data_IF_195530212026
#
_entry.id   IF_195530212026
#
_cell.length_a   1.000
_cell.length_b   1.000
_cell.length_c   1.000
_cell.angle_alpha   90.00
_cell.angle_beta   90.00
_cell.angle_gamma   90.00
#
_symmetry.space_group_name_H-M   'P 1'
#
loop_
_entity.id
_entity.type
_entity.pdbx_description
1 polymer ?
#
# COMPACT_ATOMS: atom_id res chain seq x y z
N UNK A 1 -26.29 -12.64 -34.26
CA UNK A 1 -25.03 -12.77 -33.47
C UNK A 1 -25.17 -12.55 -31.79
N UNK A 2 -24.50 -13.61 -31.67
CA UNK A 2 -24.58 -13.69 -29.47
C UNK A 2 -23.49 -13.80 -29.39
N UNK A 3 -23.23 -13.06 -27.81
CA UNK A 3 -21.74 -13.58 -27.69
C UNK A 3 -22.03 -13.82 -25.98
N UNK A 4 -21.57 -14.72 -25.54
CA UNK A 4 -21.63 -15.21 -24.17
C UNK A 4 -20.31 -14.37 -23.20
N UNK A 5 -20.82 -13.39 -22.40
CA UNK A 5 -19.16 -13.26 -21.33
C UNK A 5 -19.64 -13.82 -20.31
N UNK A 6 -18.56 -14.61 -19.94
CA UNK A 6 -18.24 -15.42 -18.28
C UNK A 6 -17.51 -14.52 -17.19
N UNK A 7 -18.73 -14.04 -16.42
CA UNK A 7 -18.41 -12.97 -15.61
C UNK A 7 -17.71 -13.96 -14.59
N UNK A 8 -15.85 -14.04 -13.84
CA UNK A 8 -15.08 -14.58 -13.03
C UNK A 8 -15.38 -14.02 -12.00
N UNK A 9 -15.87 -14.15 -11.15
CA UNK A 9 -15.91 -13.73 -10.11
C UNK A 9 -14.90 -14.43 -9.05
N UNK A 10 -13.75 -13.24 -8.39
CA UNK A 10 -12.63 -13.61 -7.47
C UNK A 10 -12.51 -13.08 -6.47
N UNK A 11 -11.83 -13.93 -5.19
CA UNK A 11 -11.78 -13.11 -3.61
C UNK A 11 -10.65 -11.85 -4.17
N UNK A 12 -10.71 -11.05 -3.93
CA UNK A 12 -9.76 -9.48 -3.90
C UNK A 12 -9.01 -9.46 -2.57
N UNK A 13 -9.48 -9.65 -1.36
CA UNK A 13 -9.09 -9.73 -0.03
C UNK A 13 -9.97 -10.74 0.80
N UNK A 14 -9.31 -11.20 1.68
CA UNK A 14 -9.68 -11.92 2.88
C UNK A 14 -9.07 -11.67 4.51
N UNK A 15 -10.21 -12.23 5.58
CA UNK A 15 -9.65 -11.51 7.12
C UNK A 15 -8.79 -12.61 7.11
N UNK A 16 -8.40 -12.86 8.41
CA UNK A 16 -7.39 -13.61 9.19
C UNK A 16 -7.90 -15.14 9.30
N UNK A 17 -9.17 -14.73 9.78
CA UNK A 17 -9.69 -16.01 9.65
C UNK A 17 -10.12 -17.07 8.69
N UNK A 18 -10.42 -16.29 7.23
CA UNK A 18 -10.60 -16.94 6.12
C UNK A 18 -9.23 -17.14 5.08
N UNK A 19 -8.40 -16.82 5.66
CA UNK A 19 -6.83 -16.58 5.87
C UNK A 19 -6.28 -18.09 5.99
N UNK A 20 -6.72 -18.39 7.22
CA UNK A 20 -6.54 -19.83 8.23
C UNK A 20 -7.07 -20.56 7.61
N UNK A 21 -7.99 -20.65 6.82
CA UNK A 21 -8.67 -21.92 6.37
C UNK A 21 -8.26 -22.11 4.97
N UNK A 22 -7.46 -21.21 4.55
CA UNK A 22 -6.69 -21.31 2.85
C UNK A 22 -7.21 -20.73 1.88
N UNK A 23 -8.01 -19.81 2.19
CA UNK A 23 -8.62 -18.53 1.41
C UNK A 23 -7.69 -17.68 0.97
N UNK A 24 -7.94 -17.20 -0.33
CA UNK A 24 -6.17 -16.20 -0.37
C UNK A 24 -6.95 -15.16 -1.51
N UNK A 25 -6.43 -14.35 -2.21
CA UNK A 25 -6.76 -13.68 -3.32
C UNK A 25 -6.24 -14.15 -4.65
N UNK A 26 -7.30 -13.52 -5.61
CA UNK A 26 -7.47 -14.31 -6.72
C UNK A 26 -7.93 -15.65 -7.01
N UNK A 27 -8.36 -16.65 -5.99
CA UNK A 27 -9.09 -17.49 -5.92
C UNK A 27 -10.79 -17.17 -6.72
N UNK A 28 -11.24 -18.30 -6.95
CA UNK A 28 -12.45 -18.09 -7.62
C UNK A 28 -13.61 -18.19 -6.35
N UNK A 29 -14.51 -17.52 -6.71
CA UNK A 29 -15.63 -17.63 -5.06
C UNK A 29 -15.94 -18.50 -5.07
N UNK A 30 -16.61 -19.72 -6.18
CA UNK A 30 -17.02 -21.07 -6.35
C UNK A 30 -16.04 -22.06 -5.42
N UNK A 31 -14.28 -21.71 -5.88
CA UNK A 31 -13.68 -22.79 -5.00
C UNK A 31 -13.47 -22.26 -3.66
N UNK A 32 -13.17 -20.97 -3.60
CA UNK A 32 -13.46 -20.53 -1.68
C UNK A 32 -14.28 -20.69 -0.78
N UNK A 33 -15.89 -21.05 -1.78
CA UNK A 33 -17.16 -21.41 -0.82
C UNK A 33 -16.81 -23.17 -0.98
N UNK A 34 -16.18 -23.73 -1.95
CA UNK A 34 -16.08 -25.71 -1.54
C UNK A 34 -14.84 -25.71 -0.61
N UNK A 35 -13.70 -24.71 -0.18
CA UNK A 35 -12.89 -24.84 0.85
C UNK A 35 -13.93 -24.74 2.10
N UNK A 36 -14.33 -23.59 2.34
CA UNK A 36 -14.68 -23.10 3.18
C UNK A 36 -16.93 -22.56 3.34
N UNK A 37 -17.61 -23.54 3.19
CA UNK A 37 -19.19 -23.46 3.29
C UNK A 37 -19.86 -22.18 3.77
N UNK A 38 -19.01 -21.81 5.10
CA UNK A 38 -19.94 -20.81 5.82
C UNK A 38 -19.06 -19.60 5.47
N UNK A 39 -18.22 -19.81 4.38
CA UNK A 39 -18.03 -18.36 3.83
C UNK A 39 -18.63 -17.50 3.71
N UNK A 40 -18.93 -16.35 4.36
CA UNK A 40 -19.33 -15.25 3.99
C UNK A 40 -18.72 -14.24 2.97
N UNK A 41 -19.06 -14.16 2.01
CA UNK A 41 -18.67 -12.69 0.60
C UNK A 41 -19.50 -11.53 0.49
N UNK A 42 -18.52 -10.79 0.41
CA UNK A 42 -19.34 -9.22 0.59
C UNK A 42 -19.07 -8.97 -1.16
N UNK A 43 -19.87 -8.35 -1.83
CA UNK A 43 -19.40 -7.55 -3.29
C UNK A 43 -18.26 -6.11 -2.65
N UNK A 44 -17.47 -6.29 -3.54
CA UNK A 44 -16.50 -4.86 -3.12
C UNK A 44 -17.54 -3.47 -4.17
N UNK A 45 -17.86 -2.61 -3.05
CA UNK A 45 -18.08 -1.36 -3.08
C UNK A 45 -16.99 -0.13 -2.87
N UNK A 46 -16.71 0.33 -3.69
CA UNK A 46 -15.46 1.21 -4.20
C UNK A 46 -15.76 2.53 -3.26
N UNK A 47 -17.48 2.81 -3.31
CA UNK A 47 -17.92 4.17 -2.84
C UNK A 47 -17.97 4.09 -1.44
N UNK A 48 -18.66 3.16 -0.90
CA UNK A 48 -18.26 2.71 0.81
C UNK A 48 -16.98 2.99 1.45
N UNK A 49 -15.81 2.12 0.64
CA UNK A 49 -14.33 2.36 0.92
C UNK A 49 -14.35 3.19 0.95
N UNK A 50 -14.53 4.31 -0.21
CA UNK A 50 -13.61 6.14 -0.12
C UNK A 50 -14.52 6.71 0.67
N UNK A 51 -15.56 6.45 1.08
CA UNK A 51 -16.36 7.23 1.98
C UNK A 51 -15.43 6.98 3.31
N UNK A 52 -15.65 5.84 3.96
CA UNK A 52 -14.50 5.30 4.87
C UNK A 52 -13.26 6.16 4.83
N UNK A 53 -12.40 5.94 4.22
CA UNK A 53 -11.13 6.99 4.14
C UNK A 53 -11.43 8.27 4.07
N UNK A 54 -12.72 8.76 3.57
CA UNK A 54 -12.17 10.45 4.20
C UNK A 54 -13.26 10.35 5.67
N UNK A 55 -13.88 9.90 6.25
CA UNK A 55 -13.61 9.73 7.38
C UNK A 55 -12.61 9.39 8.22
N UNK A 56 -11.81 8.58 8.03
CA UNK A 56 -10.65 8.12 8.55
C UNK A 56 -9.65 9.51 8.29
N UNK A 57 -9.44 10.15 7.53
CA UNK A 57 -8.77 11.07 6.78
C UNK A 57 -9.41 12.57 8.17
N UNK A 58 -10.65 12.31 7.75
CA UNK A 58 -11.09 13.33 8.64
C UNK A 58 -10.15 13.11 10.21
N UNK A 59 -10.90 12.15 10.75
CA UNK A 59 -10.21 11.72 12.07
C UNK A 59 -8.75 11.82 12.82
N UNK A 60 -7.64 11.28 11.10
CA UNK A 60 -6.16 11.39 11.26
C UNK A 60 -5.59 13.40 11.65
N UNK A 61 -6.81 14.25 11.15
CA UNK A 61 -6.57 15.55 11.87
C UNK A 61 -6.18 16.21 13.03
N UNK A 62 -6.65 15.32 13.72
CA UNK A 62 -6.14 15.42 15.42
C UNK A 62 -4.48 15.09 15.47
N UNK A 63 -4.05 14.50 14.49
CA UNK A 63 -2.70 14.08 14.35
C UNK A 63 -1.44 14.74 13.45
N UNK A 64 -2.03 14.72 12.49
CA UNK A 64 -1.31 16.02 11.32
C UNK A 64 -2.06 16.65 10.59
N UNK A 65 -1.64 18.03 10.57
CA UNK A 65 -2.77 19.02 9.63
C UNK A 65 -2.54 18.31 8.20
N UNK A 66 -1.45 17.48 7.88
CA UNK A 66 -1.27 17.01 6.48
C UNK A 66 -1.90 15.44 6.52
N UNK A 67 -2.71 15.44 6.10
CA UNK A 67 -3.46 13.79 5.56
C UNK A 67 -3.99 13.84 4.10
N UNK A 68 -3.80 12.85 3.84
CA UNK A 68 -4.21 12.78 2.14
C UNK A 68 -4.49 11.73 1.49
N UNK A 69 -5.32 11.21 1.15
CA UNK A 69 -6.00 10.11 0.50
C UNK A 69 -5.43 10.12 -0.62
N UNK A 70 -4.40 8.75 -1.15
CA UNK A 70 -3.97 8.57 -2.65
C UNK A 70 -4.49 8.88 -3.42
N UNK A 71 -4.91 8.94 -5.19
CA UNK A 71 -5.41 8.31 -6.20
C UNK A 71 -5.65 7.10 -6.49
N UNK A 72 -3.97 6.55 -6.67
CA UNK A 72 -3.73 5.31 -6.96
C UNK A 72 -3.85 3.82 -5.91
N UNK A 73 -4.40 4.17 -4.66
CA UNK A 73 -4.24 3.43 -3.70
C UNK A 73 -5.32 3.28 -2.55
N UNK A 74 -6.03 2.42 -2.05
CA UNK A 74 -6.71 2.50 -1.11
C UNK A 74 -5.42 2.67 0.80
N UNK A 75 -5.71 3.91 1.17
CA UNK A 75 -5.37 4.25 2.36
C UNK A 75 -4.62 5.75 2.81
N UNK A 76 -4.21 5.99 3.37
CA UNK A 76 -3.92 7.37 4.04
C UNK A 76 -2.49 7.09 4.01
N UNK A 77 -1.90 8.68 3.82
CA UNK A 77 -0.58 9.43 4.33
C UNK A 77 -0.68 10.50 4.86
N UNK A 78 -0.06 10.90 6.14
CA UNK A 78 0.16 11.24 6.73
C UNK A 78 1.57 12.08 7.09
N UNK A 79 1.72 13.58 7.18
CA UNK A 79 2.90 14.02 7.11
C UNK A 79 3.05 13.96 8.68
N UNK A 80 4.25 13.13 9.55
CA UNK A 80 4.13 13.23 10.97
C UNK A 80 5.26 13.82 11.31
N UNK A 81 6.41 14.22 10.75
CA UNK A 81 7.46 15.22 10.77
C UNK A 81 7.13 16.37 12.15
N UNK A 82 6.13 17.15 12.11
CA UNK A 82 5.59 18.60 12.64
C UNK A 82 5.17 17.94 13.90
N UNK A 83 4.24 16.50 14.22
CA UNK A 83 4.11 16.02 14.95
C UNK A 83 4.78 15.66 15.92
N UNK A 84 5.72 15.19 15.69
CA UNK A 84 7.13 14.65 16.71
C UNK A 84 6.74 15.02 18.45
N UNK A 85 6.84 16.32 18.40
CA UNK A 85 6.81 17.09 19.34
C UNK A 85 5.65 16.67 20.55
N UNK A 86 4.49 16.38 19.94
CA UNK A 86 2.97 16.07 20.31
C UNK A 86 3.26 14.34 20.54
N UNK A 87 3.43 13.68 19.45
CA UNK A 87 3.41 12.25 19.61
C UNK A 87 4.28 11.23 19.55
N UNK A 88 5.48 12.15 19.85
CA UNK A 88 6.96 11.08 19.97
C UNK A 88 6.93 10.78 18.44
N UNK A 89 8.16 9.81 18.57
CA UNK A 89 8.78 9.10 17.46
C UNK A 89 7.32 8.55 16.32
N UNK A 90 7.75 8.85 15.09
CA UNK A 90 6.97 8.09 14.28
C UNK A 90 6.18 6.60 14.32
N UNK A 91 7.11 5.84 15.04
CA UNK A 91 6.59 4.19 15.69
C UNK A 91 5.71 4.24 16.94
N UNK A 92 6.05 5.47 17.59
CA UNK A 92 4.59 5.62 18.80
C UNK A 92 3.43 6.30 18.39
N UNK A 93 3.83 7.43 17.22
CA UNK A 93 2.03 7.56 16.44
C UNK A 93 1.67 6.38 15.38
N UNK A 94 2.23 5.45 15.16
CA UNK A 94 1.48 4.59 14.30
C UNK A 94 1.24 3.35 15.42
N UNK A 95 1.89 3.12 16.31
CA UNK A 95 1.14 2.50 17.79
C UNK A 95 0.08 2.75 18.30
N UNK A 96 0.06 4.37 18.44
CA UNK A 96 -1.39 5.04 19.02
C UNK A 96 -2.53 4.82 17.85
N UNK A 97 -1.80 5.19 16.50
CA UNK A 97 -3.17 4.82 15.43
C UNK A 97 -3.53 3.91 15.15
N UNK A 98 -2.91 2.79 15.38
CA UNK A 98 -3.48 1.21 15.46
C UNK A 98 -4.04 1.05 16.82
N UNK A 99 -3.76 1.26 17.80
CA UNK A 99 -4.40 0.96 18.95
C UNK A 99 -6.24 1.73 18.86
N UNK A 100 -6.02 2.77 18.46
CA UNK A 100 -6.94 3.41 18.74
C UNK A 100 -7.64 3.30 17.68
N UNK A 101 -7.46 3.17 16.25
CA UNK A 101 -8.24 2.35 14.96
C UNK A 101 -8.79 0.93 15.16
N UNK A 102 -7.88 0.56 16.34
CA UNK A 102 -8.49 -0.84 16.82
C UNK A 102 -9.69 -1.01 17.57
N UNK A 103 -9.71 0.02 18.23
CA UNK A 103 -11.07 0.35 19.24
C UNK A 103 -12.22 0.52 18.37
N UNK A 104 -12.20 1.02 17.01
CA UNK A 104 -13.27 1.84 16.27
C UNK A 104 -13.42 0.47 15.12
N UNK A 105 -12.96 -0.85 15.36
CA UNK A 105 -13.28 -1.99 14.44
C UNK A 105 -12.16 -2.25 12.98
N UNK A 106 -11.05 -0.78 13.01
CA UNK A 106 -10.49 -1.31 12.19
C UNK A 106 -9.26 -2.36 12.06
N UNK A 107 -8.45 -2.83 10.90
CA UNK A 107 -7.02 -3.67 10.87
C UNK A 107 -6.41 -2.57 10.06
N UNK A 108 -5.16 -2.48 10.52
CA UNK A 108 -4.31 -1.08 9.90
C UNK A 108 -2.80 -1.62 9.79
N UNK A 109 -2.50 -1.71 8.25
CA UNK A 109 -0.90 -1.58 8.62
C UNK A 109 -0.53 -0.44 8.61
N UNK A 110 1.03 -0.47 9.29
CA UNK A 110 1.41 1.15 9.55
C UNK A 110 2.93 0.98 9.06
N UNK A 111 3.52 1.82 8.68
CA UNK A 111 5.16 2.25 8.76
C UNK A 111 5.17 3.81 8.54
N UNK A 112 6.30 3.99 8.67
CA UNK A 112 6.87 5.74 8.34
C UNK A 112 7.93 5.56 7.27
N UNK A 113 8.37 6.46 6.98
CA UNK A 113 9.84 6.81 5.52
C UNK A 113 9.94 8.44 5.55
N UNK A 114 10.70 8.73 5.56
CA UNK A 114 11.08 10.15 4.59
C UNK A 114 10.54 10.50 3.38
N UNK A 115 9.78 9.53 2.64
CA UNK A 115 9.11 10.27 1.56
C UNK A 115 7.67 9.64 2.04
N UNK A 116 6.78 9.82 0.99
CA UNK A 116 5.56 9.15 0.69
C UNK A 116 5.19 7.39 0.26
N UNK A 117 6.13 7.46 -0.68
CA UNK A 117 6.22 6.08 -1.56
C UNK A 117 7.23 5.01 -0.79
N UNK A 118 8.14 5.64 -0.04
CA UNK A 118 9.12 4.89 1.05
C UNK A 118 7.90 4.32 1.97
N UNK A 119 7.02 5.22 2.90
CA UNK A 119 6.03 5.36 3.55
C UNK A 119 5.25 4.20 3.81
N UNK A 120 4.80 4.39 2.10
CA UNK A 120 3.83 3.29 1.61
C UNK A 120 4.08 2.17 1.85
N UNK A 121 5.68 1.66 1.44
CA UNK A 121 5.74 0.54 1.09
C UNK A 121 6.21 -0.24 2.25
N UNK A 122 7.13 1.04 3.30
CA UNK A 122 7.60 0.34 4.78
C UNK A 122 6.30 -0.10 5.59
N UNK A 123 4.90 0.61 5.23
CA UNK A 123 3.82 -0.19 5.60
C UNK A 123 3.59 -1.14 5.81
N UNK A 124 3.59 -1.64 4.46
CA UNK A 124 3.35 -3.32 3.93
C UNK A 124 4.67 -4.27 4.70
N UNK A 125 5.70 -3.32 5.09
CA UNK A 125 6.81 -4.19 5.92
C UNK A 125 6.68 -4.17 7.16
N UNK A 126 5.81 -3.40 7.81
CA UNK A 126 5.72 -2.90 9.15
C UNK A 126 7.60 -2.08 9.84
N UNK A 127 7.52 -1.49 8.77
CA UNK A 127 8.94 -0.87 9.26
C UNK A 127 8.57 0.63 9.13
N UNK A 128 10.36 1.01 9.66
CA UNK A 128 9.66 2.66 10.35
C UNK A 128 11.34 2.97 10.21
N UNK A 129 11.28 3.71 9.09
CA UNK A 129 12.59 4.13 8.29
C UNK A 129 13.11 5.93 8.49
N UNK A 130 13.71 6.04 9.85
CA UNK A 130 13.98 7.16 10.24
C UNK A 130 14.69 8.17 9.46
N UNK A 131 15.70 7.72 8.04
CA UNK A 131 16.11 8.77 7.51
C UNK A 131 16.44 8.38 6.41
N UNK A 132 16.78 9.00 5.15
CA UNK A 132 16.76 8.47 3.30
C UNK A 132 17.57 7.59 3.00
N UNK A 133 18.93 7.57 3.75
CA UNK A 133 19.87 6.80 3.53
C UNK A 133 19.41 5.78 3.54
N UNK A 134 18.31 5.25 4.38
CA UNK A 134 18.23 3.68 5.03
C UNK A 134 17.30 3.23 4.38
N UNK A 135 16.58 4.07 2.91
CA UNK A 135 15.34 3.19 2.38
C UNK A 135 15.62 2.53 1.69
N UNK A 136 16.83 2.80 0.90
CA UNK A 136 17.81 1.61 -0.01
C UNK A 136 18.13 0.16 0.52
N UNK A 137 18.51 0.63 1.74
CA UNK A 137 18.75 -0.38 2.95
C UNK A 137 17.94 -1.66 3.29
N UNK A 138 16.80 -0.70 3.28
CA UNK A 138 15.51 -1.53 4.16
C UNK A 138 14.71 -1.98 2.87
N UNK A 139 14.13 -0.79 2.29
CA UNK A 139 13.14 -1.71 1.32
C UNK A 139 13.91 -1.95 -0.32
N UNK A 140 14.92 -1.94 -0.59
CA UNK A 140 16.10 -2.23 -1.64
C UNK A 140 15.52 -3.45 -1.93
N UNK A 141 15.18 -4.81 -1.19
CA UNK A 141 14.71 -6.05 -1.65
C UNK A 141 13.44 -5.86 -2.11
N UNK A 142 12.56 -5.17 -2.34
CA UNK A 142 11.22 -5.14 -2.81
C UNK A 142 11.06 -5.31 -4.37
N UNK A 143 10.33 -5.99 -4.84
CA UNK A 143 10.16 -6.53 -6.05
C UNK A 143 9.33 -5.04 -6.38
N UNK A 144 9.95 -4.96 -7.94
CA UNK A 144 9.16 -3.46 -8.74
C UNK A 144 7.96 -3.33 -8.64
N UNK A 145 7.20 -4.68 -8.74
CA UNK A 145 5.75 -4.91 -8.52
C UNK A 145 5.24 -4.60 -7.52
N UNK A 146 5.54 -3.65 -6.86
CA UNK A 146 4.88 -3.37 -5.27
C UNK A 146 5.04 -1.80 -5.08
N UNK A 147 5.64 -1.34 -6.52
CA UNK A 147 5.31 0.32 -6.36
C UNK A 147 4.32 0.33 -7.37
N UNK A 148 3.55 1.10 -7.33
CA UNK A 148 2.51 2.25 -7.62
C UNK A 148 2.72 2.56 -8.96
N UNK A 149 3.06 1.51 -10.25
CA UNK A 149 3.31 1.95 -11.51
C UNK A 149 2.54 1.30 -12.12
N UNK A 150 2.28 1.29 -13.45
CA UNK A 150 1.30 0.44 -13.98
C UNK A 150 2.66 -0.89 -14.85
N UNK A 151 1.63 -1.97 -15.33
CA UNK A 151 2.56 -2.87 -15.56
C UNK A 151 3.41 -3.07 -16.49
N UNK A 152 3.04 -1.87 -17.53
CA UNK A 152 3.79 -1.59 -18.82
C UNK A 152 4.95 -1.54 -18.72
N UNK A 153 5.23 -0.81 -17.51
CA UNK A 153 6.37 0.33 -17.47
C UNK A 153 7.16 -0.71 -16.42
N UNK A 154 6.68 -1.37 -15.48
CA UNK A 154 7.61 -3.10 -14.84
C UNK A 154 7.93 -3.60 -15.42
N UNK A 155 6.85 -4.09 -16.52
CA UNK A 155 7.44 -4.87 -17.67
C UNK A 155 8.56 -4.74 -18.37
N UNK A 156 8.75 -3.74 -18.62
CA UNK A 156 9.93 -2.56 -19.44
C UNK A 156 11.05 -2.32 -18.65
N UNK A 157 10.99 -2.08 -17.21
CA UNK A 157 11.74 -2.01 -16.53
C UNK A 157 12.66 -3.09 -16.29
N UNK A 158 12.07 -4.14 -16.20
CA UNK A 158 12.31 -5.98 -15.98
C UNK A 158 13.06 -6.50 -17.12
N UNK A 159 12.81 -6.14 -18.44
CA UNK A 159 13.07 -6.60 -19.72
C UNK A 159 14.52 -5.74 -19.91
N UNK A 160 14.70 -4.51 -19.15
CA UNK A 160 16.26 -3.94 -18.97
C UNK A 160 17.06 -4.40 -18.16
N UNK A 161 17.11 -5.12 -17.32
CA UNK A 161 17.43 -6.00 -16.31
C UNK A 161 16.75 -5.49 -14.96
N UNK A 162 16.11 -4.26 -14.67
CA UNK A 162 16.01 -3.73 -13.29
C UNK A 162 14.49 -4.73 -12.58
N UNK A 163 15.15 -5.57 -11.63
CA UNK A 163 13.76 -6.64 -11.02
C UNK A 163 13.66 -5.78 -9.09
N UNK A 164 14.72 -5.01 -8.59
CA UNK A 164 14.21 -4.46 -7.30
C UNK A 164 14.09 -3.28 -7.30
N UNK A 165 13.75 -2.45 -6.41
CA UNK A 165 13.54 -1.06 -6.14
C UNK A 165 14.85 -0.43 -6.27
N UNK A 166 16.10 -1.28 -5.02
CA UNK A 166 17.46 -1.11 -5.32
C UNK A 166 18.10 -0.65 -6.52
N UNK A 167 17.59 -1.39 -8.07
CA UNK A 167 18.62 -1.32 -8.97
C UNK A 167 17.84 0.11 -9.54
N UNK A 168 16.57 0.64 -9.00
CA UNK A 168 16.94 1.76 -9.38
C UNK A 168 17.15 3.02 -8.71
N UNK A 169 17.02 2.76 -7.27
CA UNK A 169 17.57 3.44 -6.27
C UNK A 169 19.39 3.90 -6.63
N UNK A 170 20.02 2.86 -6.83
CA UNK A 170 21.36 3.24 -7.33
C UNK A 170 21.55 4.10 -8.56
N UNK A 171 20.74 4.67 -9.49
CA UNK A 171 20.66 5.14 -10.45
C UNK A 171 20.46 6.75 -9.82
N UNK A 172 21.88 7.45 -11.03
CA UNK A 172 21.90 8.77 -10.72
C UNK A 172 20.48 9.36 -11.20
N UNK A 173 20.04 10.50 -10.41
CA UNK A 173 18.49 11.59 -10.35
C UNK A 173 18.41 10.96 -12.23
N UNK A 174 19.29 12.19 -12.43
CA UNK A 174 19.34 12.19 -14.13
C UNK A 174 19.39 10.88 -15.26
N UNK A 175 19.68 10.20 -14.85
CA UNK A 175 19.56 8.60 -15.33
C UNK A 175 18.02 7.81 -15.47
N UNK A 176 17.83 8.04 -14.12
CA UNK A 176 16.02 7.81 -14.04
C UNK A 176 15.41 9.10 -15.27
N UNK A 177 15.72 10.00 -15.12
CA UNK A 177 14.95 11.19 -15.76
C UNK A 177 14.75 10.64 -17.38
N UNK A 178 16.01 10.27 -17.82
CA UNK A 178 16.68 10.22 -19.33
C UNK A 178 16.16 8.39 -19.74
N UNK A 179 15.75 7.93 -18.59
CA UNK A 179 15.66 6.47 -18.92
C UNK A 179 13.92 6.33 -18.66
N UNK A 180 13.51 6.93 -18.11
CA UNK A 180 12.12 6.46 -17.31
C UNK A 180 11.01 8.00 -17.37
N UNK A 181 11.76 8.81 -17.88
CA UNK A 181 11.08 10.17 -17.56
C UNK A 181 11.14 11.20 -16.61
N UNK A 182 10.61 12.26 -16.24
CA UNK A 182 10.85 12.87 -14.98
C UNK A 182 9.77 12.24 -14.10
N UNK A 183 8.79 12.08 -14.04
CA UNK A 183 8.10 11.53 -12.82
C UNK A 183 8.59 10.29 -12.05
N UNK A 184 9.47 9.59 -12.36
CA UNK A 184 9.99 8.35 -11.94
C UNK A 184 10.85 8.95 -10.60
N UNK A 185 11.84 9.99 -10.85
CA UNK A 185 12.63 10.62 -10.01
C UNK A 185 11.66 11.20 -8.36
N UNK A 186 10.61 11.89 -9.19
CA UNK A 186 9.57 12.28 -8.38
C UNK A 186 9.13 11.43 -7.45
N UNK A 187 8.23 10.62 -7.90
CA UNK A 187 7.43 9.51 -7.67
C UNK A 187 8.50 8.41 -6.25
N UNK A 188 9.82 8.71 -6.61
CA UNK A 188 10.87 7.97 -5.67
C UNK A 188 11.36 8.88 -4.41
N UNK A 189 10.58 9.91 -4.39
CA UNK A 189 11.15 11.16 -3.44
C UNK A 189 9.95 11.15 -2.66
#
# INVERSE_FOLDING_TARGET
MAATVERRERIIDCNPAAKACGIRPGLAVSAARAILDTLAVAERDPAAERDTLERLAAWCYQYSSQVCIPDDRDGLLLEAGASWRLFGSPQQLAQRLQRELGQLGYHTECGSAPTPEAAWLAAGQHLHISAQGRIRQQLGVLPLEQLALDTARIKAMERMGFRQLRDLLRLPRRTLTRRFGPGLPEYLD
#
